data_IF_634117222822
#
_entry.id   IF_634117222822
#
_cell.length_a   1.000
_cell.length_b   1.000
_cell.length_c   1.000
_cell.angle_alpha   90.00
_cell.angle_beta   90.00
_cell.angle_gamma   90.00
#
_symmetry.space_group_name_H-M   'P 1'
#
loop_
_entity.id
_entity.type
_entity.pdbx_description
1 polymer ?
#
# COMPACT_ATOMS: atom_id res chain seq x y z
N UNK A 1 26.96 23.07 0.51
CA UNK A 1 25.97 22.84 -0.51
C UNK A 1 24.20 22.33 0.80
N UNK A 2 23.51 22.66 0.94
CA UNK A 2 22.98 21.64 2.14
C UNK A 2 22.15 20.76 1.75
N UNK A 3 22.28 19.99 1.92
CA UNK A 3 21.81 18.54 0.90
C UNK A 3 20.21 18.62 1.30
N UNK A 4 19.28 17.94 -0.13
CA UNK A 4 18.08 18.23 -0.10
C UNK A 4 17.49 17.24 1.04
N UNK A 5 18.19 16.13 1.36
CA UNK A 5 17.73 14.98 2.16
C UNK A 5 18.06 15.66 3.33
N UNK A 6 18.72 16.40 4.19
CA UNK A 6 18.81 17.08 5.04
C UNK A 6 17.92 18.10 5.71
N UNK A 7 17.23 19.06 4.58
CA UNK A 7 16.33 19.90 4.63
C UNK A 7 15.25 18.85 4.81
N UNK A 8 14.98 17.63 4.42
CA UNK A 8 13.49 17.17 4.46
C UNK A 8 13.19 16.22 5.69
N UNK A 9 14.51 15.67 6.44
CA UNK A 9 14.50 15.17 7.37
C UNK A 9 14.68 16.04 9.03
N UNK A 10 14.99 17.60 8.41
CA UNK A 10 14.89 18.80 9.68
C UNK A 10 13.48 19.44 10.01
N UNK A 11 12.69 19.30 8.13
CA UNK A 11 11.51 20.12 8.55
C UNK A 11 10.95 19.02 7.28
N UNK A 12 9.50 17.96 7.86
CA UNK A 12 8.55 17.31 7.13
C UNK A 12 7.73 18.42 6.56
N UNK A 13 7.68 19.54 7.02
CA UNK A 13 6.31 20.63 6.66
C UNK A 13 4.88 19.83 7.26
N UNK A 14 3.64 20.82 6.89
CA UNK A 14 2.68 20.48 7.91
C UNK A 14 1.96 19.21 7.26
N UNK A 15 2.27 18.37 6.49
CA UNK A 15 1.90 16.82 6.14
C UNK A 15 2.61 15.57 7.01
N UNK A 16 4.11 15.93 7.15
CA UNK A 16 4.91 15.12 7.86
C UNK A 16 5.04 15.41 9.37
N UNK A 17 4.45 16.21 9.72
CA UNK A 17 3.85 16.07 11.15
C UNK A 17 2.91 14.61 11.48
N UNK A 18 2.09 14.22 10.71
CA UNK A 18 0.98 13.24 11.13
C UNK A 18 1.72 11.81 9.95
N UNK A 19 3.24 12.43 9.23
CA UNK A 19 3.39 10.59 8.55
C UNK A 19 4.00 9.96 9.94
N UNK A 20 4.10 9.68 10.78
CA UNK A 20 4.38 8.65 11.80
C UNK A 20 3.05 8.32 12.64
N UNK A 21 2.26 8.97 12.72
CA UNK A 21 0.52 8.49 12.84
C UNK A 21 -0.35 7.88 12.08
N UNK A 22 0.04 8.40 10.46
CA UNK A 22 -0.66 7.97 9.30
C UNK A 22 -0.04 6.93 8.32
N UNK A 23 0.72 7.21 7.97
CA UNK A 23 1.20 6.53 6.81
C UNK A 23 1.39 4.36 7.61
N UNK A 24 1.06 4.09 6.61
CA UNK A 24 0.97 2.05 6.50
C UNK A 24 -0.44 2.00 7.14
N UNK A 25 -1.07 2.77 7.69
CA UNK A 25 -2.50 2.60 8.31
C UNK A 25 -3.75 3.15 7.52
N UNK A 26 -3.83 4.98 7.78
CA UNK A 26 -4.53 5.73 6.78
C UNK A 26 -3.91 6.53 5.12
N UNK A 27 -2.83 6.41 5.46
CA UNK A 27 -1.85 7.05 4.34
C UNK A 27 -1.19 5.74 3.64
N UNK A 28 -1.04 5.32 2.69
CA UNK A 28 -0.72 4.18 1.83
C UNK A 28 -0.81 2.93 3.03
N UNK A 29 -1.38 1.98 2.96
CA UNK A 29 -1.85 0.94 3.78
C UNK A 29 -1.53 -0.18 2.82
N UNK A 30 -0.37 -1.07 3.16
CA UNK A 30 0.20 -2.43 2.71
C UNK A 30 -0.23 -3.34 2.78
N UNK A 31 -0.90 -4.07 1.73
CA UNK A 31 -1.57 -5.08 2.37
C UNK A 31 -0.89 -6.22 1.73
N UNK A 32 -1.10 -7.53 2.08
CA UNK A 32 -0.40 -8.42 2.06
C UNK A 32 -1.01 -9.54 1.49
N UNK A 33 0.32 -10.35 0.64
CA UNK A 33 -0.25 -11.75 0.29
C UNK A 33 -1.06 -11.39 -1.07
N UNK A 34 -0.92 -12.63 -1.95
CA UNK A 34 -2.45 -12.31 -3.23
C UNK A 34 -3.30 -11.66 -3.28
N UNK A 35 -3.15 -10.85 -4.74
CA UNK A 35 -4.26 -9.61 -4.34
C UNK A 35 -5.74 -10.49 -4.71
N UNK A 36 -6.42 -9.96 -3.83
CA UNK A 36 -8.10 -11.28 -3.77
C UNK A 36 -8.83 -9.85 -2.87
N UNK A 37 -9.86 -10.41 -2.53
CA UNK A 37 -11.31 -10.08 -1.77
C UNK A 37 -11.14 -10.22 -0.23
N UNK A 38 -10.00 -11.11 -0.35
CA UNK A 38 -9.21 -11.46 1.39
C UNK A 38 -7.77 -11.15 1.24
N UNK A 39 -7.18 -10.60 2.23
CA UNK A 39 -6.04 -10.22 2.38
C UNK A 39 -5.99 -9.86 3.42
N UNK A 40 -4.37 -9.92 3.98
CA UNK A 40 -3.93 -9.58 5.38
C UNK A 40 -3.32 -8.03 5.21
N UNK A 41 -3.81 -7.34 6.36
CA UNK A 41 -3.50 -5.82 7.04
C UNK A 41 -3.01 -5.75 8.26
N UNK A 42 -1.48 -5.16 8.32
CA UNK A 42 -0.81 -5.55 9.84
C UNK A 42 -1.16 -7.36 10.08
N UNK A 43 -0.60 -8.37 9.46
CA UNK A 43 -0.80 -9.70 9.69
C UNK A 43 -1.95 -10.33 9.99
N UNK A 44 -3.28 -9.42 10.30
CA UNK A 44 -4.67 -10.25 10.49
C UNK A 44 -5.71 -10.21 8.94
N UNK A 45 -6.48 -11.38 9.29
CA UNK A 45 -7.33 -11.51 7.95
C UNK A 45 -8.47 -10.13 7.79
N UNK A 46 -8.34 -9.46 6.85
CA UNK A 46 -9.61 -8.54 6.54
C UNK A 46 -10.14 -9.01 5.06
N UNK A 47 -11.11 -8.14 4.67
CA UNK A 47 -12.45 -8.30 3.32
C UNK A 47 -11.71 -6.95 2.66
N UNK A 48 -11.20 -6.86 1.59
CA UNK A 48 -10.81 -5.42 0.87
C UNK A 48 -11.96 -5.33 -0.11
N UNK A 49 -12.36 -3.66 0.13
CA UNK A 49 -13.09 -3.13 -0.65
C UNK A 49 -12.25 -1.80 -0.99
N UNK A 50 -11.10 -1.80 -1.28
CA UNK A 50 -10.26 -0.59 -1.73
C UNK A 50 -9.47 -1.31 -3.21
N UNK A 51 -9.44 -2.51 -3.36
CA UNK A 51 -8.39 -3.03 -4.65
C UNK A 51 -9.83 -2.97 -5.92
N UNK A 52 -9.12 -2.78 -6.99
CA UNK A 52 -10.48 -2.45 -7.95
C UNK A 52 -10.25 -4.04 -9.21
N UNK A 53 -10.34 -4.95 -8.25
CA UNK A 53 -9.92 -6.29 -9.19
C UNK A 53 -11.45 -6.63 -9.47
N UNK A 54 -12.48 -6.53 -9.90
CA UNK A 54 -14.06 -6.46 -9.65
C UNK A 54 -14.47 -7.82 -10.32
N UNK A 55 -13.20 -8.18 -11.43
CA UNK A 55 -13.57 -9.91 -11.94
C UNK A 55 -12.87 -10.91 -11.26
N UNK A 56 -12.33 -10.41 -10.49
CA UNK A 56 -11.40 -11.31 -9.62
C UNK A 56 -9.76 -12.02 -10.51
N UNK A 57 -9.58 -11.25 -10.99
CA UNK A 57 -8.73 -11.47 -12.45
C UNK A 57 -7.44 -11.25 -12.13
N UNK A 58 -7.14 -10.39 -11.33
CA UNK A 58 -5.30 -10.29 -10.70
C UNK A 58 -4.84 -11.39 -10.21
N UNK A 59 -5.32 -12.52 -10.59
CA UNK A 59 -5.15 -13.99 -9.56
C UNK A 59 -5.40 -15.07 -10.84
N UNK A 60 -5.85 -14.93 -12.05
CA UNK A 60 -6.93 -15.99 -12.87
C UNK A 60 -5.45 -16.26 -13.32
N UNK A 61 -5.09 -18.23 -12.94
CA UNK A 61 -4.63 -18.94 -13.71
C UNK A 61 -4.02 -18.92 -15.28
N UNK A 62 -4.94 -18.46 -16.01
CA UNK A 62 -4.93 -18.35 -17.49
C UNK A 62 -4.72 -17.44 -17.52
N UNK A 63 -5.35 -15.94 -17.02
CA UNK A 63 -4.26 -14.48 -17.33
C UNK A 63 -2.64 -14.85 -16.78
N UNK A 64 -2.82 -14.99 -15.82
CA UNK A 64 -1.05 -14.79 -15.18
C UNK A 64 0.06 -16.10 -16.34
N UNK A 65 -0.56 -17.10 -16.70
CA UNK A 65 -0.15 -17.81 -17.63
C UNK A 65 0.12 -17.33 -19.17
N UNK A 66 -0.41 -16.13 -19.64
CA UNK A 66 -0.21 -15.26 -20.80
C UNK A 66 0.37 -13.93 -20.29
N UNK A 67 0.19 -13.86 -19.51
CA UNK A 67 1.55 -11.98 -18.83
C UNK A 67 2.51 -12.42 -18.53
N UNK A 68 3.25 -13.96 -17.82
CA UNK A 68 4.46 -14.05 -18.20
C UNK A 68 4.94 -14.36 -19.12
#
# INVERSE_FOLDING_TARGET
>A
MKDLFEKIYRDKGPLGKWASQAEGYFVFPKLEGEISNRMKFQGKDVITWSINDYLGLANHPEVRKVDA
#
